data_IF_523673937744
#
_entry.id   IF_523673937744
#
_cell.length_a   1.000
_cell.length_b   1.000
_cell.length_c   1.000
_cell.angle_alpha   90.00
_cell.angle_beta   90.00
_cell.angle_gamma   90.00
#
_symmetry.space_group_name_H-M   'P 1'
#
loop_
_entity.id
_entity.type
_entity.pdbx_description
1 polymer ?
#
# COMPACT_ATOMS: atom_id res chain seq x y z
N UNK A 1 11.98 44.97 -10.48
CA UNK A 1 12.71 43.87 -10.91
C UNK A 1 14.01 43.67 -9.49
N UNK A 2 13.37 42.31 -9.02
CA UNK A 2 14.47 40.97 -9.10
C UNK A 2 15.15 41.43 -8.70
N UNK A 3 15.91 40.59 -7.10
CA UNK A 3 15.83 39.09 -7.22
C UNK A 3 16.36 38.50 -5.99
N UNK A 4 15.46 37.29 -5.41
CA UNK A 4 15.82 36.77 -4.54
C UNK A 4 17.15 35.92 -4.40
N UNK A 5 18.19 36.46 -2.97
CA UNK A 5 19.09 35.20 -2.60
C UNK A 5 19.26 34.63 -1.54
N UNK A 6 18.32 33.42 -1.21
CA UNK A 6 18.51 32.79 0.18
C UNK A 6 19.46 31.99 0.00
N UNK A 7 20.75 31.58 1.56
CA UNK A 7 21.58 31.27 1.20
C UNK A 7 21.93 31.36 2.78
N UNK A 8 20.85 30.26 3.46
CA UNK A 8 21.45 29.81 5.08
C UNK A 8 21.63 28.12 4.74
N UNK A 9 22.82 27.67 5.59
CA UNK A 9 23.45 26.38 5.65
C UNK A 9 22.41 25.84 5.96
N UNK A 10 22.80 24.48 5.09
CA UNK A 10 22.41 23.08 5.31
C UNK A 10 23.05 22.44 6.29
N UNK A 11 22.87 22.03 7.72
CA UNK A 11 23.66 21.25 8.38
C UNK A 11 23.65 19.88 8.27
N UNK A 12 24.56 19.19 7.67
CA UNK A 12 24.75 17.90 7.32
C UNK A 12 24.74 16.84 8.15
N UNK A 13 23.96 16.08 8.71
CA UNK A 13 24.07 15.22 9.67
C UNK A 13 24.93 14.41 9.32
N UNK A 14 26.14 14.74 10.09
CA UNK A 14 27.53 12.91 9.93
C UNK A 14 26.82 11.79 10.73
N UNK A 15 26.38 10.75 9.58
CA UNK A 15 26.06 9.50 10.17
C UNK A 15 27.88 8.39 10.03
N UNK A 16 28.32 8.52 11.48
CA UNK A 16 29.27 8.05 12.17
C UNK A 16 28.81 6.79 12.16
N UNK A 17 28.90 5.67 11.41
CA UNK A 17 29.09 4.10 11.39
C UNK A 17 30.44 3.61 11.90
N UNK A 18 29.75 3.46 13.12
CA UNK A 18 30.75 2.95 14.49
C UNK A 18 30.74 1.16 13.91
N UNK A 19 31.16 0.44 13.61
CA UNK A 19 30.95 -0.94 13.61
C UNK A 19 31.73 -1.82 14.56
N UNK A 20 31.02 -2.28 15.05
CA UNK A 20 31.15 -3.95 15.57
C UNK A 20 29.80 -4.51 16.81
N UNK A 21 28.82 -5.05 16.78
CA UNK A 21 29.05 -6.21 16.93
C UNK A 21 27.75 -7.15 16.53
N UNK A 22 28.37 -8.42 15.48
CA UNK A 22 27.92 -9.32 15.25
C UNK A 22 27.65 -9.93 16.48
N UNK A 23 26.99 -10.50 16.50
CA UNK A 23 26.12 -12.04 17.23
C UNK A 23 25.05 -12.07 17.62
N UNK A 24 24.20 -13.13 17.25
CA UNK A 24 22.59 -13.86 17.50
C UNK A 24 21.70 -12.38 16.63
N UNK A 25 21.57 -12.32 15.61
CA UNK A 25 20.47 -11.66 14.75
C UNK A 25 19.71 -12.27 13.59
N UNK A 26 19.99 -13.82 13.12
CA UNK A 26 19.03 -13.70 11.85
C UNK A 26 17.56 -14.38 12.09
N UNK A 27 17.46 -14.72 13.10
CA UNK A 27 15.87 -15.31 13.38
C UNK A 27 14.60 -13.99 13.93
N UNK A 28 15.34 -13.16 14.35
CA UNK A 28 14.87 -11.78 14.79
C UNK A 28 14.75 -10.95 13.59
N UNK A 29 15.38 -11.37 12.47
CA UNK A 29 15.23 -10.21 11.61
C UNK A 29 14.19 -10.44 10.41
N UNK A 30 14.27 -12.27 10.41
CA UNK A 30 13.38 -13.03 9.34
C UNK A 30 11.73 -12.92 10.12
N UNK A 31 11.71 -12.73 11.42
CA UNK A 31 10.74 -12.43 11.90
C UNK A 31 10.06 -11.60 12.07
N UNK A 32 10.93 -9.98 12.30
CA UNK A 32 10.43 -8.71 12.01
C UNK A 32 9.99 -8.32 11.09
N UNK A 33 10.55 -9.11 9.63
CA UNK A 33 10.11 -8.95 8.09
C UNK A 33 8.73 -9.51 8.00
N UNK A 34 8.50 -10.76 8.80
CA UNK A 34 7.54 -11.45 7.72
C UNK A 34 6.18 -10.55 8.68
N UNK A 35 6.38 -9.86 10.25
CA UNK A 35 5.40 -9.23 10.66
C UNK A 35 5.07 -8.28 10.19
N UNK A 36 6.05 -7.01 9.35
CA UNK A 36 5.59 -6.25 8.59
C UNK A 36 5.00 -6.19 7.23
N UNK A 37 5.24 -7.28 6.29
CA UNK A 37 5.18 -8.12 5.38
C UNK A 37 3.47 -8.59 5.99
N UNK A 38 2.98 -8.74 7.28
CA UNK A 38 1.87 -9.64 7.25
C UNK A 38 1.06 -7.80 7.29
N UNK A 39 1.80 -6.91 8.26
CA UNK A 39 1.08 -5.69 8.45
C UNK A 39 0.58 -4.84 7.07
N UNK A 40 1.27 -5.44 5.58
CA UNK A 40 1.10 -4.62 4.67
C UNK A 40 -0.08 -5.17 4.18
N UNK A 41 -0.11 -6.08 4.19
CA UNK A 41 -1.52 -7.11 3.72
C UNK A 41 -3.02 -6.31 4.50
N UNK A 42 -4.24 -6.17 4.11
CA UNK A 42 -5.51 -5.98 5.21
C UNK A 42 -5.87 -4.58 5.25
N UNK A 43 -7.04 -4.43 5.71
CA UNK A 43 -7.44 -2.92 6.18
C UNK A 43 -6.74 -2.59 7.54
N UNK A 44 -6.16 -1.17 7.78
CA UNK A 44 -5.73 -1.09 9.08
C UNK A 44 -7.33 -0.16 9.70
N UNK A 45 -6.84 -0.28 11.23
CA UNK A 45 -7.91 0.77 12.48
C UNK A 45 -8.04 1.72 11.80
N UNK A 46 -6.52 2.70 11.65
CA UNK A 46 -6.06 4.04 11.37
C UNK A 46 -6.78 4.45 9.57
N UNK A 47 -7.94 4.86 9.25
CA UNK A 47 -8.12 4.99 8.09
C UNK A 47 -9.56 6.71 8.01
N UNK A 48 -9.30 7.40 7.04
CA UNK A 48 -10.04 8.46 6.94
C UNK A 48 -11.42 8.31 7.31
N UNK A 49 -12.35 6.96 7.62
CA UNK A 49 -13.03 6.77 7.65
C UNK A 49 -13.54 6.76 9.10
N UNK A 50 -12.28 7.11 9.16
CA UNK A 50 -12.72 5.91 11.17
C UNK A 50 -12.72 7.33 12.35
N UNK A 51 -13.23 8.29 11.72
CA UNK A 51 -13.72 9.01 12.62
C UNK A 51 -15.31 9.32 11.81
N UNK A 52 -16.35 8.99 12.58
CA UNK A 52 -17.62 9.38 12.73
C UNK A 52 -17.85 10.53 11.83
N UNK A 53 -17.67 11.56 12.18
CA UNK A 53 -18.33 12.67 11.69
C UNK A 53 -17.61 12.93 9.90
N UNK A 54 -16.61 12.41 9.77
CA UNK A 54 -16.01 11.99 8.05
C UNK A 54 -17.04 11.58 7.13
N UNK A 55 -17.12 10.30 7.97
CA UNK A 55 -18.22 9.33 7.09
C UNK A 55 -19.18 9.77 6.61
N UNK A 56 -20.05 10.44 7.78
CA UNK A 56 -21.32 11.25 7.84
C UNK A 56 -21.22 11.94 6.55
N UNK A 57 -19.85 12.99 6.76
CA UNK A 57 -20.12 14.22 5.86
C UNK A 57 -19.96 13.48 4.47
N UNK A 58 -19.05 12.43 3.97
CA UNK A 58 -19.06 12.44 2.71
C UNK A 58 -20.71 11.08 2.36
N UNK A 59 -21.25 10.40 3.44
CA UNK A 59 -22.46 9.91 3.11
C UNK A 59 -23.80 10.90 2.28
N UNK A 60 -23.29 12.12 2.91
CA UNK A 60 -24.75 13.59 2.88
C UNK A 60 -24.67 13.93 1.09
N UNK A 61 -23.00 14.30 1.25
CA UNK A 61 -22.32 14.46 -0.33
C UNK A 61 -22.98 13.61 -1.02
N UNK A 62 -22.97 12.27 -1.03
CA UNK A 62 -22.99 11.24 -1.84
C UNK A 62 -24.58 11.08 -2.05
N UNK A 63 -25.42 11.38 -1.10
CA UNK A 63 -26.94 11.37 -1.33
C UNK A 63 -27.23 12.62 -1.98
N UNK A 64 -26.72 13.50 -1.67
CA UNK A 64 -27.35 15.15 -2.84
C UNK A 64 -26.66 14.92 -3.51
N UNK A 65 -25.37 14.27 -4.21
CA UNK A 65 -25.01 14.06 -5.95
C UNK A 65 -25.64 12.91 -6.16
N UNK A 66 -26.18 11.73 -5.94
CA UNK A 66 -27.63 10.95 -6.37
C UNK A 66 -26.37 9.80 -6.65
N UNK A 67 -25.57 9.67 -6.33
CA UNK A 67 -24.40 8.76 -6.28
C UNK A 67 -24.78 7.34 -6.73
N UNK A 68 -24.73 6.89 -7.74
CA UNK A 68 -25.08 5.08 -8.16
C UNK A 68 -24.67 4.23 -6.99
N UNK A 69 -23.89 4.18 -6.07
CA UNK A 69 -23.18 3.04 -5.32
C UNK A 69 -23.21 3.84 -4.16
N UNK A 70 -24.36 4.85 -3.76
CA UNK A 70 -23.87 5.37 -2.45
C UNK A 70 -24.97 4.91 -1.15
N UNK A 71 -25.48 3.31 -1.88
CA UNK A 71 -26.19 2.55 -1.04
C UNK A 71 -24.99 1.36 -0.56
N UNK A 72 -23.81 1.51 -0.97
CA UNK A 72 -23.09 0.23 -1.38
C UNK A 72 -21.53 1.10 -0.06
N UNK A 73 -21.54 2.18 0.39
CA UNK A 73 -21.16 2.99 1.36
C UNK A 73 -21.24 2.21 3.02
N UNK A 74 -19.92 1.76 3.38
CA UNK A 74 -19.74 0.94 4.56
C UNK A 74 -18.65 1.65 4.72
N UNK A 75 -18.22 2.26 6.23
CA UNK A 75 -16.78 2.99 6.94
C UNK A 75 -16.72 1.77 7.15
N UNK A 76 -16.87 1.26 8.04
CA UNK A 76 -16.34 0.20 8.83
C UNK A 76 -16.38 -1.21 7.66
N UNK A 77 -16.39 -1.19 6.65
CA UNK A 77 -15.54 -2.50 5.59
C UNK A 77 -14.63 -2.42 6.10
N UNK A 78 -14.26 -3.61 6.10
CA UNK A 78 -12.44 -4.28 6.43
C UNK A 78 -12.08 -5.41 5.74
N UNK A 79 -10.95 -5.59 5.20
CA UNK A 79 -10.64 -6.69 4.70
C UNK A 79 -9.18 -7.59 5.13
N UNK A 80 -9.70 -8.79 5.82
CA UNK A 80 -8.43 -9.58 6.55
C UNK A 80 -7.38 -9.39 5.49
N UNK A 81 -5.80 -9.79 6.24
CA UNK A 81 -4.52 -9.74 4.81
C UNK A 81 -5.06 -11.52 4.58
N UNK A 82 -5.49 -12.09 5.08
CA UNK A 82 -6.15 -13.98 4.07
C UNK A 82 -6.94 -13.18 2.96
N UNK A 83 -8.06 -13.09 2.87
CA UNK A 83 -8.74 -12.43 1.99
C UNK A 83 -8.14 -11.57 0.60
N UNK A 84 -7.36 -10.37 1.47
CA UNK A 84 -6.66 -9.75 0.39
C UNK A 84 -5.69 -10.56 -0.30
N UNK A 85 -5.23 -11.68 0.37
CA UNK A 85 -3.80 -12.33 -0.23
C UNK A 85 -4.76 -13.49 -1.30
N UNK A 86 -5.85 -13.94 -0.74
CA UNK A 86 -6.72 -14.38 -1.75
C UNK A 86 -7.08 -13.89 -2.43
N UNK A 87 -7.46 -12.53 -2.96
CA UNK A 87 -7.74 -12.34 -4.46
C UNK A 87 -6.62 -11.59 -4.75
N UNK A 88 -5.69 -11.11 -4.48
CA UNK A 88 -4.49 -10.85 -4.93
C UNK A 88 -3.44 -11.72 -6.04
N UNK A 89 -3.54 -13.16 -5.51
CA UNK A 89 -3.12 -14.26 -5.93
C UNK A 89 -4.56 -14.69 -7.05
N UNK A 90 -5.69 -14.81 -6.89
CA UNK A 90 -6.31 -15.02 -8.06
C UNK A 90 -6.27 -13.89 -9.25
N UNK A 91 -5.69 -12.52 -8.79
CA UNK A 91 -5.59 -11.25 -9.87
C UNK A 91 -4.42 -11.35 -10.64
N UNK A 92 -3.31 -12.06 -9.94
CA UNK A 92 -2.10 -12.04 -10.35
C UNK A 92 -1.98 -13.43 -11.99
N UNK A 93 -2.35 -14.58 -11.33
CA UNK A 93 -2.53 -15.64 -12.12
C UNK A 93 -3.49 -15.49 -13.18
N UNK A 94 -4.46 -14.69 -13.37
CA UNK A 94 -5.42 -14.27 -14.54
C UNK A 94 -3.92 -12.96 -15.17
N UNK A 95 -3.38 -12.15 -14.68
CA UNK A 95 -2.83 -11.52 -15.23
C UNK A 95 -1.54 -12.03 -16.13
N UNK A 96 -0.45 -12.40 -15.23
CA UNK A 96 0.76 -13.25 -15.53
C UNK A 96 0.19 -14.23 -16.89
N UNK A 97 -1.07 -15.20 -16.33
CA UNK A 97 -1.25 -15.91 -17.96
C UNK A 97 -1.24 -15.40 -18.84
N UNK A 98 -2.71 -14.23 -19.05
CA UNK A 98 -2.69 -13.42 -20.31
C UNK A 98 -1.39 -12.93 -20.80
N UNK A 99 -0.76 -12.25 -19.72
CA UNK A 99 0.68 -11.75 -20.65
C UNK A 99 1.31 -12.81 -20.58
N UNK A 100 1.38 -13.62 -20.44
CA UNK A 100 2.80 -15.05 -20.94
C UNK A 100 2.04 -15.29 -22.39
N UNK A 101 0.68 -15.56 -22.60
CA UNK A 101 -0.29 -15.80 -23.71
C UNK A 101 0.45 -14.73 -24.93
N UNK A 102 0.34 -13.55 -24.62
CA UNK A 102 0.01 -12.22 -24.83
C UNK A 102 1.90 -12.48 -26.04
N UNK A 103 2.94 -12.51 -24.89
CA UNK A 103 4.27 -11.93 -25.40
C UNK A 103 4.61 -13.11 -25.81
N UNK A 104 4.43 -14.22 -25.70
CA UNK A 104 5.04 -15.50 -26.22
C UNK A 104 4.22 -16.18 -27.55
N UNK A 105 3.85 -15.76 -28.12
CA UNK A 105 3.28 -15.80 -29.51
C UNK A 105 3.93 -17.20 -29.74
N UNK A 106 2.58 -18.46 -30.10
CA UNK A 106 3.52 -19.97 -30.48
C UNK A 106 3.97 -19.77 -31.71
N UNK A 107 5.61 -20.03 -31.72
CA UNK A 107 6.29 -20.20 -32.75
C UNK A 107 5.75 -21.22 -33.90
N UNK A 108 5.00 -20.98 -34.88
CA UNK A 108 4.80 -21.64 -35.85
C UNK A 108 5.70 -22.03 -36.66
N UNK A 109 6.24 -23.02 -36.88
CA UNK A 109 7.12 -23.74 -37.61
C UNK A 109 7.12 -23.77 -38.97
N UNK A 110 6.86 -23.13 -40.08
CA UNK A 110 6.65 -23.37 -41.27
C UNK A 110 8.19 -24.36 -41.72
#
# INVERSE_FOLDING_TARGET
MASNGVGGPFKEPSKEVDATQVQASTDTSASSLREQVAQQYGSTDDHVFSDPSVADHWRKVYEKAQYENRHRFDPSYEWSAEDEKKLVRKIDKRIMVWAWVRTHPPSHSR
#
